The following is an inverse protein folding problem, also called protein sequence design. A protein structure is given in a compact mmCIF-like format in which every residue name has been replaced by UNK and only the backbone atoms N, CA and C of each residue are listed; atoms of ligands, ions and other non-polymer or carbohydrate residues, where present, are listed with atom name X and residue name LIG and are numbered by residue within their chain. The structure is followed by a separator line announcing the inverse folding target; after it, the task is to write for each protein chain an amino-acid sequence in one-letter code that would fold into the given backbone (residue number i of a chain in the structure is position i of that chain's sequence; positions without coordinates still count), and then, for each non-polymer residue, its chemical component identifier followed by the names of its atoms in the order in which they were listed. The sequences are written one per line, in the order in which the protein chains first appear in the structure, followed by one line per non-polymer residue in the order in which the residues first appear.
data_IF_481529728322
#
_entry.id   IF_481529728322
#
_cell.length_a   1.000
_cell.length_b   1.000
_cell.length_c   1.000
_cell.angle_alpha   90.00
_cell.angle_beta   90.00
_cell.angle_gamma   90.00
#
_symmetry.space_group_name_H-M   'P 1'
#
loop_
_entity.id
_entity.type
_entity.pdbx_description
1 polymer ?
#
# COMPACT_ATOMS: atom_id res chain seq x y z
N UNK A 1 3.86 3.52 7.42
CA UNK A 1 4.59 3.64 5.84
C UNK A 1 3.53 4.47 4.88
N UNK A 2 4.47 5.67 4.35
CA UNK A 2 3.47 6.35 3.65
C UNK A 2 3.86 6.21 2.21
N UNK A 3 3.36 5.75 1.06
CA UNK A 3 3.34 5.31 -0.20
C UNK A 3 2.65 6.34 -0.81
N UNK A 4 2.64 7.15 -1.80
CA UNK A 4 1.86 8.37 -2.33
C UNK A 4 2.10 7.26 -4.39
N UNK A 5 0.93 6.60 -4.00
CA UNK A 5 1.20 5.56 -5.81
C UNK A 5 0.68 6.55 -6.54
N UNK A 6 1.62 6.76 -7.38
CA UNK A 6 1.30 7.56 -9.03
C UNK A 6 1.10 6.29 -9.83
N UNK A 7 1.19 6.93 -11.32
CA UNK A 7 0.36 5.81 -12.51
C UNK A 7 2.06 6.34 -12.72
N UNK A 8 2.57 5.00 -13.40
CA UNK A 8 4.07 4.83 -14.30
C UNK A 8 4.38 6.20 -14.84
N UNK A 9 4.01 6.78 -15.74
CA UNK A 9 4.35 7.95 -16.27
C UNK A 9 4.77 9.30 -15.14
N UNK A 10 4.38 8.60 -13.76
CA UNK A 10 4.21 9.89 -13.09
C UNK A 10 5.76 9.86 -12.13
N UNK A 11 6.10 8.85 -12.25
CA UNK A 11 7.37 8.48 -10.99
C UNK A 11 8.32 8.89 -12.18
N UNK A 12 9.90 9.13 -10.70
CA UNK A 12 11.03 9.46 -11.72
C UNK A 12 11.55 8.82 -12.98
N UNK A 13 12.30 9.81 -14.24
CA UNK A 13 12.23 9.18 -15.36
C UNK A 13 13.42 8.00 -15.49
N UNK A 14 14.11 7.50 -14.81
CA UNK A 14 15.46 6.37 -14.35
C UNK A 14 14.21 5.36 -13.82
N UNK A 15 13.72 5.76 -12.95
CA UNK A 15 12.58 4.46 -12.25
C UNK A 15 11.62 4.25 -13.28
N UNK A 16 10.87 5.01 -13.91
CA UNK A 16 9.91 4.82 -15.15
C UNK A 16 10.43 3.77 -16.50
N UNK A 17 11.80 4.39 -17.02
CA UNK A 17 12.64 3.58 -18.35
C UNK A 17 12.66 2.34 -17.55
N UNK A 18 13.10 1.70 -16.50
CA UNK A 18 13.62 0.81 -15.92
C UNK A 18 12.07 -0.26 -15.87
N UNK A 19 11.31 0.89 -15.38
CA UNK A 19 9.61 -0.16 -15.29
C UNK A 19 9.24 -0.19 -16.81
N UNK A 20 8.91 0.66 -17.54
CA UNK A 20 8.44 0.19 -19.06
C UNK A 20 9.23 -0.52 -19.71
N UNK A 21 10.67 -0.72 -19.74
CA UNK A 21 11.53 -1.45 -20.41
C UNK A 21 11.20 -3.34 -19.94
N UNK A 22 11.04 -3.21 -18.78
CA UNK A 22 10.53 -4.42 -18.11
C UNK A 22 9.02 -4.84 -18.54
N UNK A 23 7.94 -4.06 -18.68
CA UNK A 23 6.64 -4.06 -18.96
C UNK A 23 6.54 -4.48 -20.64
N UNK A 24 7.68 -3.96 -21.24
CA UNK A 24 7.80 -3.99 -22.95
C UNK A 24 8.35 -6.02 -22.60
N UNK A 25 9.26 -6.34 -22.27
CA UNK A 25 9.37 -7.53 -22.38
C UNK A 25 8.77 -8.57 -21.71
N UNK A 26 7.65 -8.35 -20.79
CA UNK A 26 7.31 -9.19 -20.37
C UNK A 26 5.29 -8.60 -20.47
N UNK A 27 4.77 -8.56 -21.77
CA UNK A 27 3.42 -7.66 -22.24
C UNK A 27 2.42 -8.20 -21.80
N UNK A 28 2.69 -10.12 -21.70
CA UNK A 28 1.46 -10.56 -21.46
C UNK A 28 1.25 -10.42 -19.65
N UNK A 29 2.19 -10.02 -18.88
CA UNK A 29 2.29 -10.54 -17.25
C UNK A 29 0.78 -9.28 -16.84
N UNK A 30 0.68 -9.67 -15.54
CA UNK A 30 -0.49 -8.66 -14.62
C UNK A 30 -0.25 -7.19 -14.56
N UNK A 31 1.15 -6.75 -14.40
CA UNK A 31 1.62 -5.63 -14.30
C UNK A 31 1.62 -4.79 -15.76
N UNK A 32 1.89 -5.93 -16.94
CA UNK A 32 1.92 -4.94 -18.29
C UNK A 32 0.36 -4.41 -18.93
N UNK A 33 -0.69 -6.07 -18.18
CA UNK A 33 -1.73 -5.27 -19.00
C UNK A 33 -2.60 -4.58 -17.92
N UNK A 34 -2.54 -4.09 -16.36
CA UNK A 34 -3.11 -3.55 -15.35
C UNK A 34 -2.71 -2.37 -15.00
N UNK A 35 -1.30 -2.17 -15.59
CA UNK A 35 -0.15 -0.88 -14.81
C UNK A 35 -0.65 -0.40 -13.60
N UNK A 36 -0.78 -0.94 -12.62
CA UNK A 36 -0.61 -0.51 -11.21
C UNK A 36 0.23 0.80 -11.03
N UNK A 37 -0.09 1.39 -9.67
CA UNK A 37 0.36 2.91 -9.25
C UNK A 37 1.53 1.97 -9.18
N UNK A 38 2.62 2.95 -9.10
CA UNK A 38 3.95 2.78 -8.46
C UNK A 38 4.57 3.49 -7.13
N UNK A 39 4.81 3.42 -6.27
CA UNK A 39 5.02 4.12 -4.98
C UNK A 39 6.44 4.47 -4.02
N UNK A 40 7.21 5.04 -4.14
CA UNK A 40 8.59 5.03 -3.33
C UNK A 40 8.21 5.57 -1.76
N UNK A 41 8.80 4.67 -0.89
CA UNK A 41 9.25 5.06 0.48
C UNK A 41 10.85 4.75 1.16
N UNK A 42 11.22 5.81 1.10
CA UNK A 42 12.80 4.68 1.50
C UNK A 42 13.64 4.09 0.48
N UNK A 43 13.95 3.26 0.82
CA UNK A 43 14.22 2.25 0.00
C UNK A 43 13.24 1.22 -0.87
N UNK A 44 12.13 1.59 -0.68
CA UNK A 44 11.04 0.22 -0.62
C UNK A 44 10.70 0.96 -1.99
N UNK A 45 10.23 0.00 -2.91
CA UNK A 45 9.10 0.56 -4.00
C UNK A 45 7.12 -0.47 -3.76
N UNK A 46 6.93 0.43 -4.03
CA UNK A 46 5.47 -0.15 -3.84
C UNK A 46 4.48 -0.02 -5.49
N UNK A 47 4.44 -0.98 -5.77
CA UNK A 47 2.96 -1.73 -6.84
C UNK A 47 2.16 -1.96 -6.18
N UNK A 48 1.02 -0.81 -6.57
CA UNK A 48 -0.49 -0.70 -6.28
C UNK A 48 -1.60 -1.00 -7.12
N UNK A 49 -2.66 -1.91 -6.96
CA UNK A 49 -3.88 -1.98 -7.77
C UNK A 49 -4.72 -2.01 -7.06
N UNK A 50 -5.84 -1.03 -7.17
CA UNK A 50 -6.92 -0.59 -6.15
C UNK A 50 -6.30 0.26 -5.26
N UNK A 51 -7.92 0.75 -4.57
CA UNK A 51 -7.84 1.95 -3.76
C UNK A 51 -6.98 1.99 -2.77
N UNK A 52 -6.66 1.14 -2.35
CA UNK A 52 -5.89 0.84 -1.22
C UNK A 52 -4.77 0.08 -1.12
N UNK A 53 -3.91 -0.18 -0.22
CA UNK A 53 -2.91 -1.00 0.55
C UNK A 53 -3.80 -2.26 0.85
N UNK A 54 -4.89 -2.11 1.71
CA UNK A 54 -5.33 -2.70 2.39
C UNK A 54 -6.66 -4.33 1.14
N UNK A 55 -6.74 -3.26 0.67
CA UNK A 55 -8.18 -3.66 -0.45
C UNK A 55 -7.61 -4.30 -1.89
N UNK A 56 -6.17 -3.64 -2.03
CA UNK A 56 -5.52 -3.62 -3.78
C UNK A 56 -4.44 -4.71 -3.53
N UNK A 57 -4.12 -5.05 -4.71
CA UNK A 57 -3.14 -6.12 -4.95
C UNK A 57 -2.19 -5.60 -4.91
N UNK A 58 -0.83 -5.82 -4.10
CA UNK A 58 0.13 -5.09 -3.78
C UNK A 58 1.66 -5.87 -4.26
N UNK A 59 2.58 -5.35 -4.61
CA UNK A 59 3.88 -6.29 -4.66
C UNK A 59 4.79 -4.86 -4.33
N UNK A 60 5.71 -5.46 -3.64
CA UNK A 60 7.26 -4.64 -2.76
C UNK A 60 8.38 -5.19 -3.15
N UNK A 61 9.68 -4.41 -3.74
CA UNK A 61 10.75 -4.41 -3.66
C UNK A 61 11.95 -3.61 -3.49
N UNK A 62 13.32 -3.65 -3.55
CA UNK A 62 13.72 -2.44 -3.31
C UNK A 62 13.79 -1.57 -5.02
N UNK A 63 13.21 -2.09 -5.97
CA UNK A 63 13.36 -1.84 -7.26
C UNK A 63 12.07 -1.57 -8.05
N UNK A 64 11.51 -0.75 -8.91
CA UNK A 64 10.50 -0.58 -9.46
C UNK A 64 10.23 -1.85 -10.11
N UNK A 65 11.07 -2.67 -10.70
CA UNK A 65 11.06 -3.89 -11.67
C UNK A 65 10.78 -4.62 -10.53
N UNK A 66 11.48 -4.69 -8.96
CA UNK A 66 11.07 -5.88 -8.54
C UNK A 66 9.85 -6.08 -7.88
N UNK A 67 9.40 -4.75 -7.42
CA UNK A 67 7.86 -4.69 -6.99
C UNK A 67 6.98 -4.91 -7.79
N UNK A 68 6.97 -4.81 -9.17
CA UNK A 68 6.29 -5.06 -10.39
C UNK A 68 6.52 -7.08 -10.49
N UNK A 69 7.29 -7.26 -10.65
CA UNK A 69 8.03 -8.75 -10.52
C UNK A 69 7.10 -9.11 -9.44
N UNK A 70 7.17 -9.28 -8.25
CA UNK A 70 6.11 -9.19 -6.78
C UNK A 70 5.00 -9.03 -7.00
N UNK A 71 4.02 -7.82 -7.88
CA UNK A 71 3.27 -7.66 -7.52
C UNK A 71 2.71 -8.91 -8.96
N UNK A 72 3.23 -9.38 -9.62
CA UNK A 72 3.02 -10.56 -11.00
C UNK A 72 2.99 -11.69 -10.22
N UNK A 73 3.81 -12.11 -9.30
CA UNK A 73 3.87 -13.06 -8.07
C UNK A 73 2.58 -13.19 -7.81
N UNK A 74 1.76 -12.33 -7.13
CA UNK A 74 1.24 -12.10 -6.02
C UNK A 74 -0.74 -11.98 -6.52
N UNK A 75 -0.57 -11.57 -7.96
CA UNK A 75 -1.97 -11.53 -8.98
C UNK A 75 -2.44 -12.90 -8.86
N UNK A 76 -1.97 -13.89 -9.43
CA UNK A 76 -2.07 -15.48 -9.37
C UNK A 76 -2.32 -16.01 -8.23
N UNK A 77 -1.55 -15.84 -7.22
CA UNK A 77 -2.23 -15.92 -5.88
C UNK A 77 -3.82 -16.06 -5.80
N UNK A 78 -4.45 -16.45 -5.61
CA UNK A 78 -5.59 -16.58 -4.92
C UNK A 78 -5.26 -16.56 -3.07
N UNK A 79 -5.85 -15.60 -2.74
CA UNK A 79 -5.44 -15.38 -1.54
C UNK A 79 -5.33 -16.30 -0.27
N UNK A 80 -4.21 -17.33 -0.28
CA UNK A 80 -3.86 -18.60 0.29
C UNK A 80 -2.06 -18.45 0.57
N UNK A 81 -1.91 -18.44 1.81
CA UNK A 81 -0.29 -18.25 2.02
C UNK A 81 0.20 -19.22 1.39
N UNK A 82 1.38 -18.82 1.05
CA UNK A 82 2.53 -19.77 0.20
C UNK A 82 2.82 -20.82 1.72
N UNK A 83 3.23 -21.95 0.82
CA UNK A 83 3.35 -23.35 1.44
C UNK A 83 5.46 -22.91 1.78
N UNK A 84 6.06 -22.35 1.10
CA UNK A 84 7.25 -22.15 1.12
C UNK A 84 7.73 -21.54 2.68
N UNK A 85 8.32 -22.22 3.67
CA UNK A 85 8.98 -21.58 5.12
C UNK A 85 9.33 -20.54 4.56
N UNK A 86 10.43 -19.55 3.72
CA UNK A 86 11.25 -18.56 3.25
C UNK A 86 10.31 -17.61 2.67
N UNK A 87 8.84 -17.89 2.10
CA UNK A 87 7.91 -16.83 1.87
C UNK A 87 7.23 -16.74 3.05
N UNK A 88 6.68 -18.21 4.06
CA UNK A 88 6.15 -17.71 5.44
C UNK A 88 6.24 -16.96 6.72
N UNK A 89 7.88 -16.70 6.68
CA UNK A 89 8.26 -15.37 7.17
C UNK A 89 8.32 -14.27 7.13
N UNK A 90 8.33 -13.86 5.34
CA UNK A 90 7.94 -12.65 4.48
C UNK A 90 6.39 -12.42 4.64
N UNK A 91 5.50 -13.13 4.94
CA UNK A 91 3.94 -13.38 4.66
C UNK A 91 3.68 -13.02 6.09
N UNK A 92 4.25 -13.21 7.14
CA UNK A 92 3.85 -13.06 8.07
C UNK A 92 4.39 -12.19 8.91
N UNK A 93 5.82 -11.49 8.54
CA UNK A 93 5.85 -9.69 8.68
C UNK A 93 5.19 -9.44 7.45
N UNK A 94 4.68 -9.80 6.59
CA UNK A 94 3.30 -8.95 6.25
C UNK A 94 1.69 -8.96 6.72
N UNK A 95 1.63 -9.85 7.49
CA UNK A 95 0.22 -9.80 7.95
C UNK A 95 0.64 -9.09 9.18
N UNK A 96 1.81 -9.04 10.26
CA UNK A 96 2.19 -8.27 10.96
C UNK A 96 2.51 -6.58 10.77
N UNK A 97 2.76 -6.25 9.43
CA UNK A 97 2.67 -4.93 9.23
C UNK A 97 1.28 -4.34 8.73
N UNK A 98 0.83 -5.59 8.24
CA UNK A 98 -1.09 -4.80 7.98
C UNK A 98 -1.56 -4.77 9.37
N UNK A 99 -1.56 -5.74 9.97
CA UNK A 99 -2.29 -5.62 11.70
C UNK A 99 -1.74 -4.27 12.55
N UNK A 100 -0.55 -3.97 12.12
CA UNK A 100 -0.02 -2.90 12.65
C UNK A 100 -0.83 -1.58 12.15
N UNK A 101 -0.55 -1.66 11.17
CA UNK A 101 -1.21 -0.35 9.78
C UNK A 101 -2.88 -0.57 10.12
N UNK A 102 -4.18 -1.43 10.73
CA UNK A 102 -5.25 -1.74 10.93
C UNK A 102 -5.16 -1.21 12.13
N UNK A 103 -4.38 -1.45 13.26
CA UNK A 103 -4.60 -1.16 14.49
C UNK A 103 -4.20 0.45 14.63
N UNK A 104 -3.20 1.26 14.19
CA UNK A 104 -2.84 2.79 13.68
C UNK A 104 -3.88 3.58 13.30
N UNK A 105 -4.77 2.98 12.18
CA UNK A 105 -5.77 3.23 11.69
C UNK A 105 -7.21 3.44 12.75
N UNK A 106 -7.39 2.68 13.52
CA UNK A 106 -8.28 2.59 14.35
C UNK A 106 -7.83 3.39 15.93
N UNK A 107 -6.95 3.39 16.09
CA UNK A 107 -6.53 3.88 17.23
C UNK A 107 -6.53 5.51 16.73
N UNK A 108 -6.11 6.03 15.49
CA UNK A 108 -6.42 7.32 14.80
C UNK A 108 -7.88 7.99 14.56
N UNK A 109 -8.79 6.78 14.22
CA UNK A 109 -9.97 7.14 14.41
C UNK A 109 -10.83 6.91 15.75
N UNK A 110 -10.50 6.58 16.47
CA UNK A 110 -10.70 6.44 17.86
C UNK A 110 -10.48 8.11 18.72
N UNK A 111 -9.48 8.11 18.76
CA UNK A 111 -8.98 9.57 18.72
C UNK A 111 -9.30 10.83 18.52
N UNK A 112 -9.66 10.90 17.31
CA UNK A 112 -10.79 11.55 16.32
C UNK A 112 -11.81 12.08 16.74
N UNK A 113 -12.48 10.90 17.25
CA UNK A 113 -13.99 11.06 17.82
C UNK A 113 -13.84 11.50 19.31
N UNK A 114 -12.82 11.19 19.95
CA UNK A 114 -12.70 11.43 21.35
C UNK A 114 -12.62 13.07 21.65
N UNK A 115 -11.54 13.53 20.56
CA UNK A 115 -11.39 14.85 20.20
C UNK A 115 -12.56 15.89 20.16
N UNK A 116 -14.00 15.44 19.35
CA UNK A 116 -14.66 15.67 18.46
C UNK A 116 -15.57 15.84 19.98
N UNK A 117 -15.96 14.78 20.49
CA UNK A 117 -17.16 14.92 21.76
C UNK A 117 -16.22 15.82 22.80
N UNK A 118 -15.27 15.78 23.11
CA UNK A 118 -14.78 17.07 23.94
C UNK A 118 -14.82 18.32 23.63
N UNK A 119 -15.28 18.93 21.92
CA UNK A 119 -15.25 19.46 21.27
C UNK A 119 -16.77 20.10 21.48
N UNK A 120 -17.62 19.68 21.41
CA UNK A 120 -18.98 19.91 21.52
C UNK A 120 -19.01 19.89 22.63
N UNK A 121 -18.91 18.72 23.92
CA UNK A 121 -19.00 19.28 25.11
C UNK A 121 -18.35 20.90 25.55
N UNK A 122 -17.73 21.37 25.61
CA UNK A 122 -16.72 22.30 25.65
C UNK A 122 -18.20 23.74 24.92
N UNK A 123 -18.31 23.30 23.74
CA UNK A 123 -19.39 24.20 23.06
C UNK A 123 -20.70 24.30 23.56
N UNK A 124 -21.09 23.02 24.58
CA UNK A 124 -22.41 23.37 24.62
C UNK A 124 -22.42 23.74 26.39
N UNK A 125 -21.41 23.76 27.14
CA UNK A 125 -21.20 24.87 28.29
C UNK A 125 -20.85 26.28 28.04
N UNK A 126 -20.13 26.65 26.89
CA UNK A 126 -20.05 27.57 26.74
C UNK A 126 -21.42 28.21 26.20
N UNK A 127 -22.22 27.89 25.90
CA UNK A 127 -23.30 27.79 25.58
C UNK A 127 -24.21 27.92 26.29
N UNK A 128 -24.08 27.27 27.55
CA UNK A 128 -25.31 26.91 28.16
C UNK A 128 -24.79 28.16 29.41
N UNK A 129 -23.85 29.52 29.50
CA UNK A 129 -22.90 30.10 30.54
C UNK A 129 -23.87 31.91 29.94
N UNK A 130 -24.84 32.00 29.14
CA UNK A 130 -25.24 32.75 28.87
C UNK A 130 -27.03 32.96 29.48
#
# INVERSE_FOLDING_TARGET
MNFTPVAIEDIPSSSREEAEQFLKECPLSPAARLRPRLGKNGDTWLALLGPSLREGKVGFGPTPVMALRAFNRNFGRLSEPSKDPSDADMYLEFKRIRTLLEETEDLLASALRHAAKKQALRAWNNAATF
#
